data_IF_891073680734
#
_entry.id   IF_891073680734
#
_cell.length_a   1.000
_cell.length_b   1.000
_cell.length_c   1.000
_cell.angle_alpha   90.00
_cell.angle_beta   90.00
_cell.angle_gamma   90.00
#
_symmetry.space_group_name_H-M   'P 1'
#
loop_
_entity.id
_entity.type
_entity.pdbx_description
1 polymer ?
#
# COMPACT_ATOMS: atom_id res chain seq x y z
N UNK A 1 13.12 -8.53 9.71
CA UNK A 1 12.97 -7.78 10.69
C UNK A 1 12.90 -8.82 12.03
N UNK A 2 12.97 -8.22 13.23
CA UNK A 2 13.17 -9.20 14.64
C UNK A 2 11.95 -10.09 14.33
N UNK A 3 12.72 -11.25 14.61
CA UNK A 3 12.08 -13.02 14.61
C UNK A 3 11.17 -12.67 15.72
N UNK A 4 10.24 -12.32 15.57
CA UNK A 4 8.36 -12.68 16.81
C UNK A 4 8.08 -13.38 17.14
N UNK A 5 8.16 -14.06 18.40
CA UNK A 5 7.94 -15.74 18.59
C UNK A 5 6.16 -15.91 18.04
N UNK A 6 5.71 -14.99 17.58
CA UNK A 6 4.24 -14.76 16.66
C UNK A 6 4.08 -14.80 15.53
N UNK A 7 5.22 -15.55 14.65
CA UNK A 7 5.77 -15.34 13.13
C UNK A 7 4.71 -16.46 12.77
N UNK A 8 4.38 -17.66 13.38
CA UNK A 8 3.78 -18.71 12.77
C UNK A 8 2.08 -17.99 12.72
N UNK A 9 1.39 -17.17 13.70
CA UNK A 9 0.46 -17.14 13.62
C UNK A 9 0.34 -15.64 12.65
N UNK A 10 1.32 -14.68 12.82
CA UNK A 10 0.57 -12.86 11.23
C UNK A 10 1.25 -14.06 9.82
N UNK A 11 1.66 -15.38 10.09
CA UNK A 11 1.94 -15.36 8.57
C UNK A 11 1.21 -15.61 7.80
N UNK A 12 -0.08 -16.24 8.58
CA UNK A 12 -1.50 -16.48 7.92
C UNK A 12 -2.31 -15.58 6.87
N UNK A 13 -1.71 -13.93 7.61
CA UNK A 13 -2.32 -12.68 7.16
C UNK A 13 -1.06 -12.37 6.29
N UNK A 14 -0.05 -12.53 6.01
CA UNK A 14 0.78 -12.42 5.45
C UNK A 14 1.72 -12.76 4.06
N UNK A 15 1.81 -13.98 4.30
CA UNK A 15 2.21 -15.26 3.70
C UNK A 15 0.94 -15.94 2.74
N UNK A 16 0.55 -15.65 1.85
CA UNK A 16 -0.40 -16.46 0.92
C UNK A 16 -0.27 -17.99 1.05
N UNK A 17 -1.47 -18.81 1.12
CA UNK A 17 -1.12 -20.00 1.44
C UNK A 17 -0.96 -20.65 -0.39
N UNK A 18 -0.09 -21.73 -0.57
CA UNK A 18 0.53 -22.18 -1.72
C UNK A 18 1.72 -21.44 -2.37
N UNK A 19 1.77 -20.00 -2.19
CA UNK A 19 2.60 -19.12 -2.79
C UNK A 19 4.62 -20.32 -2.37
N UNK A 20 4.97 -20.52 -3.38
CA UNK A 20 6.37 -20.56 -2.89
C UNK A 20 7.13 -19.45 -3.27
N UNK A 21 6.58 -18.41 -2.11
CA UNK A 21 7.62 -17.35 -2.15
C UNK A 21 9.49 -17.27 -1.81
N UNK A 22 10.14 -17.48 -2.36
CA UNK A 22 11.54 -17.91 -2.27
C UNK A 22 11.73 -17.17 -0.66
N UNK A 23 12.27 -17.50 0.48
CA UNK A 23 12.61 -17.25 1.63
C UNK A 23 14.72 -16.42 1.56
N UNK A 24 14.43 -15.63 2.26
CA UNK A 24 15.98 -15.47 3.07
C UNK A 24 16.61 -13.37 2.73
N UNK A 25 17.43 -14.01 3.46
CA UNK A 25 17.81 -12.09 3.08
C UNK A 25 18.36 -11.55 2.20
N UNK A 26 18.20 -12.62 0.79
CA UNK A 26 18.54 -12.58 -0.39
C UNK A 26 17.55 -11.78 -1.05
N UNK A 27 16.59 -11.90 -0.49
CA UNK A 27 15.12 -12.10 -1.51
C UNK A 27 14.38 -11.00 -1.02
N UNK A 28 14.08 -10.11 -2.33
CA UNK A 28 13.25 -8.95 -1.71
C UNK A 28 12.22 -8.66 -2.36
N UNK A 29 10.69 -8.78 -1.07
CA UNK A 29 9.05 -8.80 -2.13
C UNK A 29 8.77 -7.56 -2.04
N UNK A 30 8.09 -7.07 -2.58
CA UNK A 30 7.28 -5.71 -2.86
C UNK A 30 5.79 -6.46 -3.56
N UNK A 31 4.87 -5.50 -2.75
CA UNK A 31 3.54 -5.72 -3.85
C UNK A 31 3.20 -4.37 -4.31
N UNK A 32 2.51 -5.01 -5.38
CA UNK A 32 1.93 -3.70 -6.49
C UNK A 32 3.57 -3.57 -7.52
N UNK A 33 4.33 -2.95 -7.53
CA UNK A 33 5.67 -2.78 -7.75
C UNK A 33 6.98 -2.47 -7.13
N UNK A 34 8.04 -2.55 -7.50
CA UNK A 34 9.59 -2.05 -7.17
C UNK A 34 10.66 -1.90 -8.20
N UNK A 35 11.62 -1.61 -7.45
CA UNK A 35 12.49 -0.73 -7.79
C UNK A 35 13.99 -1.43 -7.93
N UNK A 36 14.64 -1.71 -8.64
CA UNK A 36 16.25 -2.12 -8.62
C UNK A 36 16.98 -1.10 -9.11
N UNK A 37 17.47 -0.67 -7.96
CA UNK A 37 18.58 0.15 -8.13
C UNK A 37 20.05 -0.28 -8.43
N UNK A 38 20.81 -0.21 -9.35
CA UNK A 38 22.45 -0.22 -9.35
C UNK A 38 23.10 0.73 -8.56
N UNK A 39 24.11 0.23 -7.69
CA UNK A 39 24.68 1.54 -6.90
C UNK A 39 26.00 2.24 -6.81
N UNK A 40 26.59 1.57 -8.07
CA UNK A 40 27.79 2.20 -9.33
C UNK A 40 27.18 2.73 -10.13
N UNK A 41 25.89 2.59 -10.47
CA UNK A 41 25.28 3.78 -11.53
C UNK A 41 24.41 4.65 -10.96
N UNK A 42 23.89 5.45 -12.24
CA UNK A 42 22.95 6.16 -11.76
C UNK A 42 21.26 5.47 -12.30
N UNK A 43 21.38 4.28 -12.81
CA UNK A 43 20.66 3.36 -13.51
C UNK A 43 19.48 2.47 -12.72
N UNK A 44 18.53 2.42 -12.68
CA UNK A 44 17.52 1.44 -12.10
C UNK A 44 16.51 0.53 -13.03
N UNK A 45 15.87 -0.32 -12.66
CA UNK A 45 14.97 -1.26 -12.95
C UNK A 45 13.49 -0.83 -12.15
N UNK A 46 12.82 0.35 -12.73
CA UNK A 46 11.12 0.18 -12.16
C UNK A 46 10.39 -1.73 -13.32
N UNK A 47 9.62 -2.25 -12.19
CA UNK A 47 8.85 -2.89 -12.75
C UNK A 47 7.34 -2.90 -11.69
N UNK A 48 6.16 -3.58 -12.46
CA UNK A 48 4.94 -3.26 -11.54
C UNK A 48 3.58 -3.39 -12.57
N UNK A 49 2.72 -3.84 -11.73
CA UNK A 49 1.52 -3.95 -12.14
C UNK A 49 0.72 -2.45 -11.68
N UNK A 50 -0.17 -2.04 -13.05
CA UNK A 50 -0.61 -0.96 -12.90
C UNK A 50 -1.98 -0.66 -11.95
N UNK A 51 -2.41 -1.99 -11.91
CA UNK A 51 -3.48 -2.06 -11.11
C UNK A 51 -3.58 -3.27 -10.63
N UNK A 52 -4.83 -3.96 -9.64
CA UNK A 52 -4.60 -4.97 -8.53
C UNK A 52 -6.43 -5.58 -8.44
N UNK A 53 -7.21 -5.51 -10.14
CA UNK A 53 -8.39 -5.92 -10.38
C UNK A 53 -8.50 -6.99 -10.61
N UNK A 54 -8.08 -7.94 -11.22
CA UNK A 54 -7.75 -9.29 -11.64
C UNK A 54 -7.17 -10.36 -10.80
N UNK A 55 -5.90 -9.05 -10.12
CA UNK A 55 -5.43 -10.45 -9.65
C UNK A 55 -4.36 -9.41 -8.63
N UNK A 56 -4.15 -10.44 -7.51
CA UNK A 56 -2.77 -9.71 -6.78
C UNK A 56 -1.37 -10.04 -7.36
N UNK A 57 -0.38 -8.72 -7.80
CA UNK A 57 0.56 -8.54 -8.28
C UNK A 57 1.48 -8.43 -7.46
N UNK A 58 2.52 -9.27 -7.74
CA UNK A 58 4.10 -8.73 -6.51
C UNK A 58 5.14 -9.10 -7.46
N UNK A 59 6.26 -8.37 -7.03
CA UNK A 59 7.63 -8.55 -7.22
C UNK A 59 8.54 -8.52 -6.77
N UNK A 60 9.40 -9.82 -7.31
CA UNK A 60 10.47 -10.15 -6.60
C UNK A 60 11.84 -10.25 -6.83
N UNK A 61 12.75 -9.71 -6.17
CA UNK A 61 14.12 -9.75 -6.64
C UNK A 61 15.45 -10.70 -5.75
N UNK A 62 16.33 -11.61 -6.42
CA UNK A 62 16.95 -12.23 -5.84
C UNK A 62 18.29 -11.28 -6.31
N UNK A 63 19.18 -10.83 -5.03
CA UNK A 63 20.22 -9.68 -5.33
C UNK A 63 21.33 -10.62 -5.01
N UNK A 64 21.42 -11.93 -5.35
CA UNK A 64 22.57 -13.00 -4.96
C UNK A 64 23.26 -12.55 -5.94
N UNK A 65 25.18 -12.73 -5.99
CA UNK A 65 25.53 -13.07 -7.18
C UNK A 65 26.18 -11.86 -7.83
N UNK A 66 26.37 -12.16 -9.00
CA UNK A 66 26.98 -11.19 -10.38
C UNK A 66 25.86 -11.18 -11.03
N UNK A 67 24.57 -11.79 -11.06
CA UNK A 67 23.35 -11.50 -12.29
C UNK A 67 22.40 -11.58 -11.21
N UNK A 68 21.24 -9.96 -10.83
CA UNK A 68 20.60 -10.08 -10.30
C UNK A 68 18.99 -10.60 -11.09
N UNK A 69 18.38 -10.96 -10.18
CA UNK A 69 17.06 -11.41 -10.92
C UNK A 69 15.31 -10.99 -11.24
N UNK A 70 14.83 -10.11 -11.47
CA UNK A 70 13.48 -9.79 -11.35
C UNK A 70 12.56 -10.40 -12.09
N UNK A 71 11.56 -10.74 -10.82
CA UNK A 71 10.36 -11.44 -11.02
C UNK A 71 8.93 -10.63 -11.17
N UNK A 72 8.14 -10.83 -12.13
CA UNK A 72 6.45 -9.93 -11.64
C UNK A 72 5.72 -11.35 -11.68
N UNK A 73 5.32 -11.42 -10.71
CA UNK A 73 3.91 -12.79 -10.58
C UNK A 73 2.87 -11.95 -10.40
N UNK A 74 1.61 -12.80 -10.48
CA UNK A 74 0.24 -12.78 -10.28
C UNK A 74 -0.13 -13.80 -9.78
N UNK A 75 -0.46 -13.33 -8.59
CA UNK A 75 -1.20 -14.13 -7.71
C UNK A 75 -2.91 -14.61 -7.62
N UNK A 76 -3.36 -15.92 -7.72
CA UNK A 76 -4.01 -16.56 -8.12
C UNK A 76 -5.25 -17.05 -7.03
N UNK A 77 -4.32 -16.70 -6.33
CA UNK A 77 -5.35 -17.72 -4.86
C UNK A 77 -5.65 -18.83 -4.82
N UNK A 78 -6.90 -19.08 -4.67
CA UNK A 78 -7.53 -20.76 -5.13
C UNK A 78 -8.07 -20.85 -6.33
N UNK A 79 -7.81 -20.12 -7.30
CA UNK A 79 -8.63 -20.03 -8.66
C UNK A 79 -8.22 -21.35 -9.42
N UNK A 80 -8.98 -21.82 -9.78
CA UNK A 80 -8.77 -23.72 -10.58
C UNK A 80 -8.86 -22.75 -11.94
N UNK A 81 -7.66 -23.56 -12.68
CA UNK A 81 -7.77 -23.46 -14.16
C UNK A 81 -8.13 -24.97 -14.83
N UNK A 82 -8.72 -24.65 -15.76
CA UNK A 82 -9.07 -26.12 -16.57
C UNK A 82 -8.23 -26.41 -17.58
N UNK A 83 -7.83 -27.73 -18.38
CA UNK A 83 -7.15 -27.22 -19.43
C UNK A 83 -7.66 -26.75 -20.67
N UNK A 84 -6.76 -25.99 -20.84
CA UNK A 84 -6.92 -24.96 -22.31
C UNK A 84 -8.06 -23.95 -21.92
N UNK A 85 -8.41 -23.47 -20.15
CA UNK A 85 -8.18 -22.16 -20.12
C UNK A 85 -7.13 -20.98 -20.06
N UNK A 86 -7.78 -19.78 -20.14
CA UNK A 86 -6.70 -18.62 -19.74
C UNK A 86 -7.28 -17.95 -18.87
N UNK A 87 -6.68 -17.24 -18.48
CA UNK A 87 -6.60 -16.03 -16.94
C UNK A 87 -5.85 -14.81 -17.71
N UNK A 88 -6.48 -13.51 -17.98
CA UNK A 88 -5.82 -12.37 -18.23
C UNK A 88 -5.21 -11.48 -17.22
N UNK A 89 -4.50 -11.07 -16.51
CA UNK A 89 -4.01 -10.40 -15.23
C UNK A 89 -4.14 -9.35 -15.86
N UNK A 90 -4.05 -7.82 -14.65
CA UNK A 90 -4.05 -6.21 -14.68
C UNK A 90 -2.60 -6.34 -15.92
N UNK A 91 -2.68 -4.84 -16.84
CA UNK A 91 -1.18 -4.75 -16.97
C UNK A 91 -0.31 -4.19 -16.41
N UNK A 92 0.84 -4.79 -16.69
CA UNK A 92 2.31 -4.32 -15.97
C UNK A 92 3.00 -3.76 -16.86
N UNK A 93 4.17 -2.98 -16.24
CA UNK A 93 5.08 -2.15 -16.59
C UNK A 93 6.61 -2.09 -16.06
N UNK A 94 7.41 -1.98 -17.13
CA UNK A 94 8.89 -1.57 -16.83
C UNK A 94 9.17 -0.92 -17.55
N UNK A 95 10.11 -0.20 -16.62
CA UNK A 95 11.03 1.54 -16.95
C UNK A 95 12.20 0.86 -16.55
N UNK A 96 12.92 1.37 -17.46
CA UNK A 96 14.49 2.17 -17.04
C UNK A 96 14.62 3.53 -16.49
N UNK A 97 14.91 3.25 -15.37
CA UNK A 97 15.21 4.67 -14.54
C UNK A 97 16.32 5.11 -14.60
N UNK A 98 16.38 7.20 -14.23
CA UNK A 98 17.55 7.39 -14.32
C UNK A 98 17.51 7.92 -12.89
N UNK A 99 18.57 7.60 -12.00
CA UNK A 99 18.30 8.03 -10.01
C UNK A 99 18.80 9.28 -10.36
N UNK A 100 19.00 10.32 -10.94
CA UNK A 100 19.57 11.95 -10.85
C UNK A 100 17.84 12.23 -11.33
N UNK A 101 17.05 11.80 -11.67
CA UNK A 101 15.74 11.99 -11.92
C UNK A 101 15.35 12.85 -10.24
N UNK A 102 14.70 13.84 -10.47
CA UNK A 102 13.51 14.12 -9.22
C UNK A 102 12.70 13.54 -9.14
N UNK A 103 11.97 13.36 -9.94
CA UNK A 103 10.61 12.43 -10.18
C UNK A 103 11.08 10.74 -10.79
N UNK A 104 11.51 9.74 -10.21
CA UNK A 104 11.78 8.87 -10.64
C UNK A 104 10.88 7.43 -10.83
N UNK A 105 9.74 8.03 -10.81
CA UNK A 105 8.50 7.24 -9.97
C UNK A 105 6.91 7.81 -10.77
N UNK A 106 7.10 8.95 -11.68
CA UNK A 106 5.95 9.75 -11.98
C UNK A 106 5.65 9.38 -13.33
N UNK A 107 6.13 8.74 -14.14
CA UNK A 107 5.60 7.75 -15.34
C UNK A 107 4.99 6.60 -14.97
N UNK A 108 5.57 5.45 -14.11
CA UNK A 108 4.73 4.41 -13.13
C UNK A 108 2.99 5.18 -12.99
N UNK A 109 3.06 6.11 -12.11
CA UNK A 109 2.35 6.51 -11.17
C UNK A 109 1.33 7.38 -11.92
N UNK A 110 1.49 7.85 -12.64
CA UNK A 110 0.69 8.77 -13.83
C UNK A 110 -0.07 7.40 -14.42
N UNK A 111 0.54 6.43 -15.25
CA UNK A 111 0.14 5.57 -15.96
C UNK A 111 -0.74 4.65 -14.84
N UNK A 112 -0.10 4.06 -13.85
CA UNK A 112 -1.31 3.43 -12.41
C UNK A 112 -2.56 4.34 -12.12
N UNK A 113 -2.36 5.91 -12.12
CA UNK A 113 -3.36 6.99 -12.22
C UNK A 113 -4.83 6.53 -13.39
N UNK A 114 -4.02 6.75 -14.40
CA UNK A 114 -4.86 6.57 -15.19
C UNK A 114 -5.52 5.54 -15.49
N UNK A 115 -5.08 4.18 -15.40
CA UNK A 115 -5.80 2.90 -15.32
C UNK A 115 -6.38 2.96 -14.22
N UNK A 116 -5.96 3.20 -12.89
CA UNK A 116 -7.56 3.42 -12.10
C UNK A 116 -8.71 4.38 -11.88
N UNK A 117 -8.30 5.24 -13.01
CA UNK A 117 -9.53 6.47 -12.83
C UNK A 117 -9.16 7.50 -11.79
N UNK A 118 -7.93 7.70 -10.95
CA UNK A 118 -7.63 7.61 -9.56
C UNK A 118 -8.30 8.67 -9.36
N UNK A 119 -8.80 9.62 -8.46
CA UNK A 119 -9.97 10.47 -7.66
C UNK A 119 -8.72 11.28 -7.42
N UNK A 120 -8.09 12.66 -8.22
CA UNK A 120 -7.32 13.53 -7.47
C UNK A 120 -8.43 14.94 -6.64
N UNK A 121 -7.85 14.80 -5.77
CA UNK A 121 -9.13 15.38 -4.53
C UNK A 121 -8.30 17.07 -4.66
N UNK A 122 -9.16 17.63 -3.90
CA UNK A 122 -9.04 19.02 -3.51
C UNK A 122 -8.33 19.31 -2.90
N UNK A 123 -6.98 20.29 -2.40
CA UNK A 123 -6.69 20.38 -1.20
C UNK A 123 -7.20 20.09 -0.32
N UNK A 124 -6.17 19.11 0.89
CA UNK A 124 -6.59 18.18 1.85
C UNK A 124 -7.37 19.28 3.08
N UNK A 125 -8.40 18.88 3.42
CA UNK A 125 -9.28 19.58 4.51
C UNK A 125 -8.21 19.45 5.40
N UNK A 126 -8.08 20.46 6.61
CA UNK A 126 -7.62 21.01 7.46
C UNK A 126 -8.48 20.06 8.80
N UNK A 127 -8.32 19.40 9.29
CA UNK A 127 -9.25 18.55 10.31
C UNK A 127 -8.57 17.76 11.94
N UNK A 128 -9.34 17.44 12.20
CA UNK A 128 -9.50 16.89 13.81
C UNK A 128 -9.58 15.62 13.72
N UNK A 129 -9.00 14.57 14.39
CA UNK A 129 -9.17 13.07 14.63
C UNK A 129 -9.07 12.74 15.99
N UNK A 130 -10.24 11.96 16.57
CA UNK A 130 -10.28 11.66 17.98
C UNK A 130 -9.28 10.55 18.19
N UNK A 131 -9.30 9.56 17.60
CA UNK A 131 -7.82 8.72 17.92
C UNK A 131 -7.00 8.83 18.42
N UNK A 132 -5.93 10.17 18.04
CA UNK A 132 -4.60 10.11 18.42
C UNK A 132 -4.63 10.25 20.20
N UNK A 133 -6.07 10.99 20.38
CA UNK A 133 -5.93 11.01 22.23
C UNK A 133 -6.83 10.24 23.21
N UNK A 134 -8.05 9.90 22.52
CA UNK A 134 -9.14 9.54 23.07
C UNK A 134 -9.25 8.01 22.88
N UNK A 135 -8.56 7.26 21.73
CA UNK A 135 -8.63 6.19 21.70
C UNK A 135 -9.73 5.41 20.80
N UNK A 136 -9.98 4.16 21.82
CA UNK A 136 -11.43 3.81 22.04
C UNK A 136 -12.23 4.23 22.98
N UNK A 137 -11.33 4.64 23.60
CA UNK A 137 -12.27 6.15 24.72
C UNK A 137 -13.51 6.82 24.57
N UNK A 138 -13.33 7.08 23.15
CA UNK A 138 -14.52 8.31 22.45
C UNK A 138 -15.57 8.43 23.30
N UNK A 139 -16.38 9.60 23.89
CA UNK A 139 -17.63 9.88 24.09
C UNK A 139 -18.05 10.95 23.29
N UNK A 140 -18.99 11.50 23.39
CA UNK A 140 -20.29 12.28 23.15
C UNK A 140 -19.62 13.37 23.34
N UNK A 141 -19.70 13.69 24.68
CA UNK A 141 -19.13 14.78 25.74
C UNK A 141 -17.87 15.55 25.19
N UNK A 142 -16.70 14.50 24.52
CA UNK A 142 -15.47 14.91 24.06
C UNK A 142 -15.30 15.50 23.04
N UNK A 143 -16.20 14.44 21.98
CA UNK A 143 -17.08 15.76 20.72
C UNK A 143 -17.41 16.79 20.90
N UNK A 144 -18.34 16.78 21.50
CA UNK A 144 -18.73 18.18 22.27
C UNK A 144 -17.98 18.95 22.69
N UNK A 145 -16.99 18.89 23.80
CA UNK A 145 -16.03 19.88 24.09
C UNK A 145 -15.33 20.27 23.12
N UNK A 146 -14.71 19.66 22.11
CA UNK A 146 -13.68 19.41 21.04
C UNK A 146 -14.41 21.13 19.72
N UNK A 147 -15.93 20.51 19.28
CA UNK A 147 -16.52 21.24 18.49
C UNK A 147 -16.23 22.95 19.07
N UNK A 148 -16.76 23.23 20.75
CA UNK A 148 -16.70 24.57 21.23
C UNK A 148 -15.59 24.93 21.15
N UNK A 149 -14.51 24.09 21.47
CA UNK A 149 -12.98 24.45 21.60
C UNK A 149 -12.89 25.06 19.74
N UNK A 150 -13.17 24.33 19.09
CA UNK A 150 -12.74 24.28 17.64
C UNK A 150 -13.16 25.31 17.04
N UNK A 151 -14.68 26.20 17.36
CA UNK A 151 -15.34 26.90 17.29
C UNK A 151 -14.57 28.43 17.98
N UNK A 152 -14.08 28.65 18.91
CA UNK A 152 -13.91 29.39 20.13
C UNK A 152 -12.03 29.64 19.31
N UNK A 153 -11.57 28.91 18.77
CA UNK A 153 -9.98 29.11 18.40
C UNK A 153 -10.29 29.03 16.56
N UNK A 154 -11.69 28.82 16.04
CA UNK A 154 -11.58 29.40 14.56
C UNK A 154 -11.04 30.11 13.99
N UNK A 155 -10.22 31.07 14.00
CA UNK A 155 -9.68 32.25 13.43
C UNK A 155 -8.05 32.13 13.58
N UNK A 156 -7.62 31.25 14.27
CA UNK A 156 -6.01 30.37 14.98
C UNK A 156 -6.24 29.17 14.39
N UNK A 157 -6.96 27.66 14.51
CA UNK A 157 -6.95 27.20 14.02
C UNK A 157 -8.55 26.68 12.87
N UNK A 158 -8.21 26.98 11.84
CA UNK A 158 -9.42 27.05 10.47
C UNK A 158 -9.92 25.35 10.71
N UNK A 159 -10.24 24.76 11.49
CA UNK A 159 -10.57 22.84 11.27
C UNK A 159 -11.73 23.45 10.11
N UNK A 160 -11.50 22.53 9.23
CA UNK A 160 -12.38 22.25 8.00
C UNK A 160 -13.57 20.60 8.33
N UNK A 161 -12.49 20.00 8.86
CA UNK A 161 -13.19 18.65 9.39
C UNK A 161 -13.30 18.28 11.19
N UNK A 162 -14.42 18.00 11.70
CA UNK A 162 -13.97 17.03 13.08
C UNK A 162 -14.26 15.41 12.48
N UNK A 163 -13.25 14.59 12.37
CA UNK A 163 -13.25 13.19 12.22
C UNK A 163 -13.73 12.45 13.72
N UNK A 164 -14.77 11.75 13.90
CA UNK A 164 -14.54 10.76 14.92
C UNK A 164 -14.08 9.71 14.62
N UNK A 165 -13.50 8.94 15.11
CA UNK A 165 -12.68 7.87 14.73
C UNK A 165 -12.85 6.81 15.25
N UNK A 166 -12.64 5.43 15.71
CA UNK A 166 -13.22 4.10 16.17
C UNK A 166 -13.19 4.32 17.23
N UNK A 167 -14.25 4.03 18.25
CA UNK A 167 -14.78 3.85 19.56
C UNK A 167 -15.95 4.20 19.29
N UNK A 168 -17.16 4.90 18.49
CA UNK A 168 -18.19 5.30 18.87
C UNK A 168 -19.59 4.20 18.52
N UNK A 169 -18.72 3.08 17.49
CA UNK A 169 -19.59 2.06 16.99
C UNK A 169 -20.19 1.27 18.63
N UNK A 170 -20.88 0.50 18.28
CA UNK A 170 -21.12 -0.88 19.60
C UNK A 170 -20.60 -1.99 19.14
N UNK A 171 -20.27 -2.17 17.96
CA UNK A 171 -18.98 -2.92 17.55
C UNK A 171 -18.72 -3.05 16.41
N UNK A 172 -17.77 -3.78 15.67
CA UNK A 172 -17.30 -3.69 14.05
C UNK A 172 -18.10 -4.62 13.31
N UNK A 173 -18.69 -3.46 12.64
CA UNK A 173 -19.73 -4.24 11.76
C UNK A 173 -21.42 -3.59 11.91
N UNK A 174 -21.46 -2.85 13.35
CA UNK A 174 -22.88 -2.34 13.89
C UNK A 174 -22.36 -0.99 14.33
N UNK A 175 -22.60 -0.52 13.06
CA UNK A 175 -22.28 1.59 12.74
C UNK A 175 -22.93 2.28 13.31
#
# INVERSE_FOLDING_TARGET
>A
MPGTRLGPIRRTMIDQPGASIPRGRRWVHSDMFGVLLDRNSYAGILAGFLSQNEAFGTVLSCLEGTQPSLHLRTNLDDVVLDPGENFITDWACLDFIDTRSSDLLSTYLNLTADENSARVAKPSPLGWCSWYYYFQSVHQTHIRDHLKWAKEYRNEIPLEVIQIDDGYQSDIGDW
#
